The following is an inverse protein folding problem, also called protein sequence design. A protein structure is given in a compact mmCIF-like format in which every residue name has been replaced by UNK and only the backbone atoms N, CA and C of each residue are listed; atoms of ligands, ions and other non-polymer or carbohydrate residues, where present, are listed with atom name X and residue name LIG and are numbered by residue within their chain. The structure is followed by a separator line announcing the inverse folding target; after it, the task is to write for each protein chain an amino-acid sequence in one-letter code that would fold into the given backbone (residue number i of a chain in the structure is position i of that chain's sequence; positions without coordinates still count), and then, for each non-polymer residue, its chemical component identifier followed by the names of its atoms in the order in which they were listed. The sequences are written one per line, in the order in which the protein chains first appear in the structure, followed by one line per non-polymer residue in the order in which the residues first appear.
data_IF_846779513918
#
_entry.id   IF_846779513918
#
_cell.length_a   1.000
_cell.length_b   1.000
_cell.length_c   1.000
_cell.angle_alpha   90.00
_cell.angle_beta   90.00
_cell.angle_gamma   90.00
#
_symmetry.space_group_name_H-M   'P 1'
#
loop_
_entity.id
_entity.type
_entity.pdbx_description
1 polymer ?
#
# COMPACT_ATOMS: atom_id res chain seq x y z
N UNK A 1 6.80 38.98 17.87
CA UNK A 1 6.94 38.62 17.61
C UNK A 1 6.88 38.26 16.82
N UNK A 2 6.53 38.31 16.76
CA UNK A 2 6.57 37.35 15.73
C UNK A 2 6.40 37.62 14.82
N UNK A 3 6.38 37.68 14.38
CA UNK A 3 6.71 37.48 14.08
C UNK A 3 6.68 36.94 13.38
N UNK A 4 7.10 36.32 13.68
CA UNK A 4 7.96 35.59 12.86
C UNK A 4 6.87 34.68 13.04
N UNK A 5 6.91 34.09 13.33
CA UNK A 5 6.16 33.40 13.59
C UNK A 5 6.01 32.89 12.19
N UNK A 6 5.26 33.02 11.66
CA UNK A 6 4.34 32.99 11.23
C UNK A 6 5.38 32.30 9.91
N UNK A 7 5.76 32.80 9.63
CA UNK A 7 6.69 32.65 8.65
C UNK A 7 6.79 31.39 8.31
N UNK A 8 7.13 30.74 9.39
CA UNK A 8 7.74 29.52 9.63
C UNK A 8 6.71 28.43 9.16
N UNK A 9 5.56 28.88 9.61
CA UNK A 9 4.75 28.09 8.69
C UNK A 9 4.69 28.04 7.60
N UNK A 10 4.81 28.74 6.65
CA UNK A 10 4.40 28.65 5.60
C UNK A 10 5.37 27.53 5.38
N UNK A 11 6.41 28.21 5.42
CA UNK A 11 7.29 27.25 5.30
C UNK A 11 7.43 26.13 4.89
N UNK A 12 6.76 25.00 5.80
CA UNK A 12 6.24 24.35 5.81
C UNK A 12 5.37 23.94 4.27
N UNK A 13 5.06 24.87 4.24
CA UNK A 13 3.96 24.19 3.50
C UNK A 13 4.46 24.36 1.95
N UNK A 14 5.36 24.86 1.90
CA UNK A 14 6.46 24.80 0.79
C UNK A 14 7.01 23.45 0.47
N UNK A 15 7.51 23.11 1.62
CA UNK A 15 7.97 21.74 1.34
C UNK A 15 7.15 20.72 0.69
N UNK A 16 6.41 21.16 1.55
CA UNK A 16 5.47 19.73 1.19
C UNK A 16 4.85 20.15 -0.22
N UNK A 17 5.31 20.63 -0.69
CA UNK A 17 4.50 20.73 -1.96
C UNK A 17 5.48 19.93 -2.76
N UNK A 18 6.30 19.57 -2.65
CA UNK A 18 6.94 18.77 -3.86
C UNK A 18 6.31 17.34 -3.82
N UNK A 19 5.83 17.03 -2.79
CA UNK A 19 5.27 15.83 -2.50
C UNK A 19 4.85 14.94 -3.68
N UNK A 20 3.95 15.69 -4.44
CA UNK A 20 3.62 15.02 -5.39
C UNK A 20 4.22 13.76 -6.19
N UNK A 21 5.42 14.51 -6.94
CA UNK A 21 6.56 13.60 -7.59
C UNK A 21 6.63 12.94 -6.89
N UNK A 22 7.12 13.02 -5.09
CA UNK A 22 7.79 11.87 -4.85
C UNK A 22 7.14 11.20 -4.12
N UNK A 23 6.06 11.32 -4.08
CA UNK A 23 4.77 10.27 -3.50
C UNK A 23 5.13 8.97 -4.67
N UNK A 24 5.12 9.28 -5.90
CA UNK A 24 5.19 7.90 -6.90
C UNK A 24 6.39 7.45 -6.76
N UNK A 25 7.37 8.13 -6.22
CA UNK A 25 8.66 7.25 -5.95
C UNK A 25 8.75 6.71 -4.91
N UNK A 26 8.33 7.33 -3.75
CA UNK A 26 8.54 7.26 -1.98
C UNK A 26 7.07 6.41 -2.02
N UNK A 27 6.58 5.24 -2.94
CA UNK A 27 5.69 4.38 -2.44
C UNK A 27 6.63 2.86 -2.55
N UNK A 28 7.77 3.12 -2.84
CA UNK A 28 8.65 1.66 -3.03
C UNK A 28 9.34 1.69 -2.02
N UNK A 29 10.38 0.60 -1.80
CA UNK A 29 11.58 0.43 -0.56
C UNK A 29 11.44 -1.00 -0.90
N UNK A 30 12.83 -1.37 0.11
CA UNK A 30 12.80 -2.64 0.36
C UNK A 30 11.58 -3.60 0.97
N UNK A 31 11.30 -4.54 0.26
CA UNK A 31 10.39 -5.71 0.76
C UNK A 31 10.44 -5.91 2.18
N UNK A 32 11.15 -6.16 2.69
CA UNK A 32 11.18 -6.59 4.09
C UNK A 32 10.85 -5.22 4.84
N UNK A 33 10.81 -4.22 4.88
CA UNK A 33 10.51 -2.84 5.44
C UNK A 33 8.75 -2.71 5.32
N UNK A 34 8.70 -2.94 3.93
CA UNK A 34 7.24 -2.46 3.85
C UNK A 34 6.22 -3.59 4.21
N UNK A 35 6.92 -5.17 4.38
CA UNK A 35 5.65 -5.89 5.18
C UNK A 35 6.03 -5.65 6.04
N UNK A 36 6.90 -5.89 7.27
CA UNK A 36 7.06 -5.43 8.44
C UNK A 36 5.75 -4.56 9.23
N UNK A 37 5.85 -3.36 7.92
CA UNK A 37 5.02 -2.30 8.30
C UNK A 37 3.88 -2.32 8.06
N UNK A 38 3.37 -2.99 7.10
CA UNK A 38 1.81 -3.88 7.20
C UNK A 38 1.60 -4.61 7.87
N UNK A 39 2.63 -5.23 8.75
CA UNK A 39 2.02 -6.07 9.89
C UNK A 39 2.01 -5.46 11.15
N UNK A 40 2.81 -4.95 11.41
CA UNK A 40 2.90 -3.82 12.85
C UNK A 40 2.41 -2.94 12.39
N UNK A 41 1.65 -1.81 11.92
CA UNK A 41 1.31 -0.90 11.73
C UNK A 41 -0.51 -0.97 11.15
N UNK A 42 -0.65 -1.61 10.53
CA UNK A 42 -1.96 -1.88 9.88
C UNK A 42 -2.54 -3.04 10.20
N UNK A 43 -1.61 -4.07 10.72
CA UNK A 43 -2.66 -5.26 11.43
C UNK A 43 -2.74 -6.54 9.90
N UNK A 44 -1.78 -5.97 9.08
CA UNK A 44 -2.06 -6.71 7.51
C UNK A 44 -1.23 -8.31 7.72
N UNK A 45 -1.82 -9.46 6.65
CA UNK A 45 -0.81 -10.21 6.34
C UNK A 45 -1.13 -10.45 4.93
N UNK A 46 -0.39 -11.42 4.85
CA UNK A 46 0.03 -11.35 2.84
C UNK A 46 -1.30 -12.44 2.84
N UNK A 47 -2.48 -12.12 1.87
CA UNK A 47 -3.67 -12.93 1.87
C UNK A 47 -3.96 -13.45 0.42
N UNK A 48 -2.90 -12.68 -0.64
CA UNK A 48 -2.96 -13.78 -1.88
C UNK A 48 -2.13 -12.69 -2.43
N UNK A 49 -1.72 -13.11 -3.84
CA UNK A 49 -0.84 -12.92 -4.83
C UNK A 49 -0.56 -13.59 -5.92
N UNK A 50 0.07 -13.04 -7.25
CA UNK A 50 0.19 -13.73 -8.51
C UNK A 50 1.78 -12.95 -8.74
N UNK A 51 1.64 -13.74 -10.04
CA UNK A 51 3.14 -13.30 -10.39
C UNK A 51 2.65 -12.58 -12.08
N UNK A 52 3.03 -11.28 -11.82
CA UNK A 52 2.53 -10.39 -13.30
C UNK A 52 3.39 -10.35 -14.01
N UNK A 53 4.60 -11.05 -14.10
CA UNK A 53 5.44 -11.66 -15.04
C UNK A 53 6.81 -12.12 -14.19
N UNK A 54 7.65 -12.77 -15.45
CA UNK A 54 8.77 -13.21 -14.54
C UNK A 54 9.50 -12.82 -13.58
N UNK A 55 9.53 -11.74 -13.13
CA UNK A 55 10.12 -10.30 -12.16
C UNK A 55 9.68 -9.81 -11.57
N UNK A 56 8.07 -9.97 -11.34
CA UNK A 56 7.46 -9.30 -10.47
C UNK A 56 6.30 -9.97 -9.80
N UNK A 57 5.70 -9.98 -8.40
CA UNK A 57 5.06 -10.75 -7.97
C UNK A 57 4.24 -9.66 -7.20
N UNK A 58 2.81 -9.96 -7.36
CA UNK A 58 2.06 -8.89 -6.94
C UNK A 58 1.20 -9.48 -5.73
N UNK A 59 0.86 -8.96 -4.66
CA UNK A 59 0.67 -9.34 -3.46
C UNK A 59 -0.27 -8.44 -2.76
N UNK A 60 -1.62 -9.58 -1.99
CA UNK A 60 -2.23 -8.48 -1.62
C UNK A 60 -2.53 -8.76 -0.16
N UNK A 61 -2.60 -7.60 0.50
CA UNK A 61 -2.26 -7.69 1.81
C UNK A 61 -3.16 -7.61 3.03
N UNK A 62 -3.90 -8.15 3.77
CA UNK A 62 -5.70 -7.98 4.19
C UNK A 62 -5.38 -8.03 5.34
N UNK A 63 -6.14 -7.23 6.32
CA UNK A 63 -6.58 -7.05 7.91
C UNK A 63 -7.98 -7.74 7.89
N UNK A 64 -7.95 -8.44 8.89
CA UNK A 64 -9.26 -9.41 9.53
C UNK A 64 -9.81 -7.70 10.60
N UNK A 65 -9.11 -7.41 11.60
CA UNK A 65 -9.35 -6.73 12.57
C UNK A 65 -9.98 -5.21 11.99
N UNK A 66 -9.35 -4.68 10.96
CA UNK A 66 -9.43 -3.23 10.72
C UNK A 66 -10.27 -3.58 9.30
N UNK A 67 -10.04 -3.78 8.58
CA UNK A 67 -10.88 -4.52 6.91
C UNK A 67 -9.79 -3.30 5.88
N UNK A 68 -8.16 -3.13 6.29
CA UNK A 68 -7.43 -2.24 5.52
C UNK A 68 -6.83 -3.27 4.46
N UNK A 69 -6.42 -3.12 3.40
CA UNK A 69 -5.91 -3.59 2.61
C UNK A 69 -5.10 -3.18 1.48
N UNK A 70 -3.78 -3.72 1.20
CA UNK A 70 -2.56 -2.73 0.68
C UNK A 70 -2.05 -3.80 -0.75
N UNK A 71 -2.24 -3.17 -1.42
CA UNK A 71 -1.80 -4.27 -2.78
C UNK A 71 0.17 -3.58 -3.43
N UNK A 72 0.86 -4.63 -3.07
CA UNK A 72 2.41 -4.05 -3.62
C UNK A 72 2.61 -5.03 -4.67
N UNK A 73 3.29 -4.56 -5.55
CA UNK A 73 4.18 -5.19 -6.15
C UNK A 73 5.38 -5.27 -6.08
N UNK A 74 6.15 -6.59 -5.97
CA UNK A 74 7.60 -7.06 -5.19
C UNK A 74 8.55 -7.40 -6.44
N UNK A 75 9.98 -6.87 -6.61
CA UNK A 75 10.92 -7.28 -7.69
C UNK A 75 11.53 -8.17 -7.38
N UNK A 76 12.26 -9.11 -8.41
CA UNK A 76 13.50 -9.88 -7.80
C UNK A 76 14.73 -9.68 -7.40
N UNK A 77 14.95 -8.02 -7.20
CA UNK A 77 15.77 -7.27 -6.84
C UNK A 77 15.90 -6.60 -5.18
N UNK A 78 14.31 -7.64 -4.51
CA UNK A 78 14.18 -6.82 -3.51
C UNK A 78 13.05 -5.38 -3.26
N UNK A 79 13.03 -5.01 -4.16
CA UNK A 79 12.17 -3.85 -4.01
C UNK A 79 10.97 -3.91 -4.51
N UNK A 80 9.64 -3.04 -3.30
CA UNK A 80 8.40 -3.38 -3.64
C UNK A 80 7.65 -1.90 -3.72
N UNK A 81 7.06 -2.11 -4.34
CA UNK A 81 6.02 -0.80 -4.40
C UNK A 81 4.45 -0.69 -3.99
N UNK A 82 4.14 0.19 -3.02
CA UNK A 82 2.76 -0.25 -2.93
C UNK A 82 1.92 0.55 -4.07
N UNK A 83 1.09 -0.08 -4.79
CA UNK A 83 0.31 0.34 -5.56
C UNK A 83 -1.08 0.65 -5.80
N UNK A 84 -1.85 0.21 -4.49
CA UNK A 84 -3.03 0.52 -3.93
C UNK A 84 -3.10 -0.15 -2.72
N UNK A 85 -4.32 0.59 -2.09
CA UNK A 85 -4.51 0.51 -0.50
C UNK A 85 -5.92 0.91 -0.59
N UNK A 86 -6.55 0.34 0.36
CA UNK A 86 -8.25 0.70 1.08
C UNK A 86 -8.48 0.33 2.18
N UNK A 87 -9.83 0.32 1.98
CA UNK A 87 -10.43 -0.52 3.55
C UNK A 87 -11.78 -1.15 2.67
N UNK A 88 -12.27 -1.62 4.04
CA UNK A 88 -13.31 -2.16 3.70
C UNK A 88 -13.59 -3.59 2.50
N UNK A 89 -12.74 -4.38 3.16
CA UNK A 89 -11.71 -5.30 2.36
C UNK A 89 -12.88 -6.65 2.38
N UNK A 90 -13.22 -7.21 1.48
CA UNK A 90 -14.24 -8.33 1.56
C UNK A 90 -13.65 -9.58 0.91
N UNK A 91 -14.17 -10.91 1.48
CA UNK A 91 -13.80 -12.13 0.26
C UNK A 91 -14.73 -12.29 -0.33
N UNK A 92 -14.68 -12.64 -1.37
CA UNK A 92 -16.06 -12.87 -1.91
C UNK A 92 -16.40 -14.30 -2.12
N UNK A 93 -17.58 -14.83 -1.35
CA UNK A 93 -18.05 -16.14 -1.10
C UNK A 93 -18.23 -16.79 -2.36
N UNK A 94 -17.50 -17.80 -3.38
CA UNK A 94 -17.91 -18.62 -4.48
C UNK A 94 -18.80 -19.00 -4.18
N UNK A 95 -19.30 -19.95 -3.20
CA UNK A 95 -20.24 -20.88 -3.09
C UNK A 95 -21.79 -19.89 -3.38
N UNK A 96 -21.74 -18.78 -3.01
CA UNK A 96 -22.84 -18.06 -3.13
C UNK A 96 -23.39 -17.37 -4.94
N UNK A 97 -22.54 -18.12 -5.60
CA UNK A 97 -22.67 -17.17 -6.93
C UNK A 97 -23.11 -18.85 -7.69
N UNK A 98 -23.63 -18.08 -8.86
CA UNK A 98 -24.50 -19.39 -9.48
C UNK A 98 -23.36 -20.25 -10.13
N UNK A 99 -23.74 -21.37 -10.58
CA UNK A 99 -22.78 -22.10 -11.27
C UNK A 99 -22.19 -21.57 -12.44
N UNK A 100 -22.55 -21.59 -13.31
CA UNK A 100 -21.46 -21.02 -14.23
C UNK A 100 -20.39 -20.00 -13.97
N UNK A 101 -20.76 -19.02 -13.01
CA UNK A 101 -19.96 -18.34 -13.13
C UNK A 101 -18.11 -18.31 -12.34
N UNK A 102 -17.98 -19.86 -11.73
CA UNK A 102 -17.02 -20.87 -10.84
C UNK A 102 -16.25 -20.15 -12.24
N UNK A 103 -16.22 -21.03 -13.58
CA UNK A 103 -15.50 -21.37 -14.22
C UNK A 103 -14.20 -20.28 -14.86
#
# INVERSE_FOLDING_TARGET
MYKRTVAAALVFGAAAIALPAVHAQGNCGPRELITERLQSKFSERLSGGGLQNENQVLEIWTSDTTGSFTVIVSRADGTSCIVASGQNWNTIVTAAMPDGTAS
#
